data_IF_152494924933
#
_entry.id   IF_152494924933
#
_cell.length_a   1.000
_cell.length_b   1.000
_cell.length_c   1.000
_cell.angle_alpha   90.00
_cell.angle_beta   90.00
_cell.angle_gamma   90.00
#
_symmetry.space_group_name_H-M   'P 1'
#
loop_
_entity.id
_entity.type
_entity.pdbx_description
1 polymer ?
#
# COMPACT_ATOMS: atom_id res chain seq x y z
N UNK A 1 49.87 19.12 5.68
CA UNK A 1 49.81 17.68 6.13
C UNK A 1 48.83 17.11 6.32
N UNK A 2 47.93 16.52 5.52
CA UNK A 2 46.19 15.41 5.90
C UNK A 2 45.79 16.47 7.05
N UNK A 3 44.59 16.88 6.65
CA UNK A 3 43.04 16.85 7.48
C UNK A 3 42.84 15.76 6.06
N UNK A 4 42.13 14.79 6.55
CA UNK A 4 41.11 13.69 6.18
C UNK A 4 40.15 13.61 6.85
N UNK A 5 39.32 13.94 7.42
CA UNK A 5 37.91 13.56 8.27
C UNK A 5 37.17 12.77 6.99
N UNK A 6 37.35 11.62 6.63
CA UNK A 6 36.42 10.99 5.76
C UNK A 6 35.19 11.39 5.96
N UNK A 7 34.44 12.52 5.66
CA UNK A 7 33.00 12.84 5.28
C UNK A 7 32.31 11.66 4.91
N UNK A 8 31.67 10.43 5.29
CA UNK A 8 30.79 9.80 4.91
C UNK A 8 29.71 10.39 4.82
N UNK A 9 29.50 10.73 2.91
CA UNK A 9 28.51 11.73 2.31
C UNK A 9 27.51 10.69 2.66
N UNK A 10 26.27 10.40 3.86
CA UNK A 10 25.49 9.85 4.06
C UNK A 10 24.20 10.20 2.49
N UNK A 11 24.45 10.05 1.59
CA UNK A 11 23.58 10.00 0.76
C UNK A 11 21.84 9.76 0.92
N UNK A 12 21.58 10.98 1.86
CA UNK A 12 20.10 10.89 2.39
C UNK A 12 19.26 11.06 1.21
N UNK A 13 18.94 10.06 0.60
CA UNK A 13 17.85 10.10 -0.56
C UNK A 13 16.61 11.00 0.01
N UNK A 14 16.38 11.68 0.51
CA UNK A 14 14.60 12.13 0.35
C UNK A 14 14.29 12.21 -0.56
N UNK A 15 12.81 11.67 -0.55
CA UNK A 15 11.62 11.00 -1.59
C UNK A 15 11.30 12.59 -1.47
N UNK A 16 11.74 13.90 -2.16
CA UNK A 16 11.09 15.07 -2.83
C UNK A 16 9.84 14.46 -3.52
N UNK A 17 8.34 15.48 -2.99
CA UNK A 17 6.95 15.22 -4.18
C UNK A 17 7.26 15.70 -5.21
N UNK A 18 7.73 15.32 -6.48
CA UNK A 18 7.84 16.47 -7.75
C UNK A 18 6.52 16.76 -8.27
N UNK A 19 6.48 18.15 -8.20
CA UNK A 19 5.29 19.07 -8.29
C UNK A 19 4.79 18.91 -9.88
N UNK A 20 4.13 17.52 -10.20
CA UNK A 20 3.87 17.29 -11.63
C UNK A 20 2.81 18.15 -12.08
N UNK A 21 3.08 19.09 -13.23
CA UNK A 21 2.30 19.54 -13.95
C UNK A 21 0.95 18.79 -14.35
N UNK A 22 -0.13 19.14 -14.40
CA UNK A 22 -1.45 18.17 -14.68
C UNK A 22 -1.46 17.46 -15.65
N UNK A 23 -0.45 17.87 -16.28
CA UNK A 23 -0.41 17.46 -18.09
C UNK A 23 0.21 15.66 -17.73
N UNK A 24 0.90 15.39 -16.84
CA UNK A 24 1.81 14.40 -16.20
C UNK A 24 0.88 13.50 -15.13
N UNK A 25 0.13 14.27 -14.79
CA UNK A 25 -0.95 13.37 -13.87
C UNK A 25 -2.06 12.13 -14.55
N UNK A 26 -2.50 11.34 -13.55
CA UNK A 26 -3.31 10.44 -14.55
C UNK A 26 -4.36 11.13 -14.74
N UNK A 27 -5.44 10.90 -16.01
CA UNK A 27 -6.35 11.73 -16.11
C UNK A 27 -7.11 11.43 -14.96
N UNK A 28 -7.83 10.10 -14.39
CA UNK A 28 -8.27 9.96 -12.97
C UNK A 28 -8.31 10.63 -11.63
N UNK A 29 -6.95 11.00 -11.69
CA UNK A 29 -6.28 11.36 -10.12
C UNK A 29 -6.91 12.10 -9.69
N UNK A 30 -8.00 12.97 -10.20
CA UNK A 30 -8.69 14.11 -9.20
C UNK A 30 -10.55 13.55 -9.33
N UNK A 31 -10.61 12.80 -10.12
CA UNK A 31 -11.86 12.20 -10.31
C UNK A 31 -12.73 11.94 -8.94
N UNK A 32 -12.00 10.93 -8.19
CA UNK A 32 -12.03 10.33 -7.03
C UNK A 32 -11.78 10.87 -5.88
N UNK A 33 -13.26 11.16 -4.77
CA UNK A 33 -13.16 11.33 -3.32
C UNK A 33 -12.76 10.19 -2.60
N UNK A 34 -12.24 10.45 -1.51
CA UNK A 34 -11.91 9.58 -0.57
C UNK A 34 -13.15 8.69 -0.16
N UNK A 35 -13.38 7.43 0.26
CA UNK A 35 -14.39 6.79 0.18
C UNK A 35 -14.43 7.47 1.75
N UNK A 36 -15.95 7.23 2.07
CA UNK A 36 -16.24 7.97 3.23
C UNK A 36 -17.93 6.62 3.20
N UNK A 37 -17.74 6.67 4.75
CA UNK A 37 -19.44 5.90 5.27
C UNK A 37 -20.27 5.94 4.12
N UNK A 38 -20.70 7.02 3.71
CA UNK A 38 -21.64 6.64 2.68
C UNK A 38 -21.55 6.08 1.70
N UNK A 39 -20.41 6.52 0.82
CA UNK A 39 -20.06 5.65 -0.34
C UNK A 39 -19.74 4.25 0.03
N UNK A 40 -19.19 3.83 1.28
CA UNK A 40 -18.85 2.86 1.36
C UNK A 40 -20.05 1.43 1.81
N UNK A 41 -21.34 1.86 2.51
CA UNK A 41 -22.60 1.44 2.40
C UNK A 41 -23.30 0.90 1.14
N UNK A 42 -23.18 2.10 0.20
CA UNK A 42 -23.72 1.96 -1.51
C UNK A 42 -22.58 0.81 -1.88
N UNK A 43 -21.82 0.15 -1.87
CA UNK A 43 -21.32 -1.17 -2.54
C UNK A 43 -21.48 -2.07 -1.45
N UNK A 44 -22.62 -2.15 -0.61
CA UNK A 44 -22.55 -3.23 0.17
C UNK A 44 -24.51 -3.94 -0.25
N UNK A 45 -24.51 -5.21 -0.34
CA UNK A 45 -26.12 -5.43 -0.36
C UNK A 45 -26.76 -5.42 1.39
N UNK A 46 -27.95 -6.00 1.02
CA UNK A 46 -28.76 -6.45 1.96
C UNK A 46 -27.93 -7.13 3.22
N UNK A 47 -27.90 -8.34 2.51
CA UNK A 47 -27.06 -9.10 3.42
C UNK A 47 -25.22 -8.72 3.83
N UNK A 48 -25.23 -7.53 3.48
CA UNK A 48 -23.14 -6.87 3.76
C UNK A 48 -22.38 -7.06 3.18
N UNK A 49 -22.71 -8.04 1.85
CA UNK A 49 -21.38 -8.94 1.04
C UNK A 49 -21.22 -7.02 0.03
N UNK A 50 -20.19 -7.80 -0.95
CA UNK A 50 -19.87 -6.49 -1.33
C UNK A 50 -19.92 -6.98 -2.60
N UNK A 51 -20.94 -6.40 -3.77
CA UNK A 51 -21.32 -6.37 -5.07
C UNK A 51 -20.47 -6.40 -5.84
N UNK A 52 -19.81 -5.11 -6.25
CA UNK A 52 -19.02 -4.64 -7.07
C UNK A 52 -17.31 -4.08 -6.46
N UNK A 53 -16.82 -5.41 -6.62
CA UNK A 53 -15.59 -5.19 -5.83
C UNK A 53 -14.62 -4.27 -6.64
N UNK A 54 -14.67 -4.41 -7.69
CA UNK A 54 -13.75 -3.92 -9.06
C UNK A 54 -14.07 -2.55 -8.76
N UNK A 55 -15.02 -1.86 -8.39
CA UNK A 55 -15.67 -0.47 -8.50
C UNK A 55 -15.20 0.63 -7.05
N UNK A 56 -14.89 -0.73 -5.85
CA UNK A 56 -14.57 -0.75 -4.83
C UNK A 56 -13.16 -0.43 -4.62
N UNK A 57 -12.44 -1.31 -5.12
CA UNK A 57 -10.93 -1.32 -4.82
C UNK A 57 -10.83 0.31 -6.32
N UNK A 58 -11.59 0.60 -7.40
CA UNK A 58 -10.72 1.43 -7.88
C UNK A 58 -10.78 2.83 -7.67
N UNK A 59 -12.09 2.46 -6.55
CA UNK A 59 -12.54 3.94 -5.75
C UNK A 59 -11.59 4.30 -4.56
N UNK A 60 -11.07 3.14 -4.01
CA UNK A 60 -9.65 3.15 -2.91
C UNK A 60 -8.49 3.41 -3.36
N UNK A 61 -7.99 2.88 -4.83
CA UNK A 61 -6.71 3.28 -5.23
C UNK A 61 -6.77 4.49 -5.88
N UNK A 62 -7.36 5.09 -6.54
CA UNK A 62 -7.32 6.65 -6.47
C UNK A 62 -8.05 7.67 -5.73
N UNK A 63 -9.25 7.28 -4.94
CA UNK A 63 -9.50 8.06 -4.07
C UNK A 63 -8.80 8.13 -2.71
N UNK A 64 -8.41 6.59 -2.30
CA UNK A 64 -7.75 6.37 -0.75
C UNK A 64 -9.19 6.37 0.25
N UNK A 65 -8.92 5.92 1.55
CA UNK A 65 -9.79 5.95 2.20
C UNK A 65 -10.12 6.39 3.75
N UNK A 66 -11.05 6.72 3.95
CA UNK A 66 -11.48 8.07 5.19
C UNK A 66 -10.91 7.16 6.27
N UNK A 67 -10.21 8.02 7.35
CA UNK A 67 -9.84 7.18 8.64
C UNK A 67 -10.71 6.53 9.47
N UNK A 68 -11.96 7.08 9.74
CA UNK A 68 -12.66 6.58 10.42
C UNK A 68 -13.80 5.19 10.07
N UNK A 69 -13.93 4.74 8.46
CA UNK A 69 -13.95 3.31 7.87
C UNK A 69 -12.73 2.52 7.84
N UNK A 70 -11.72 2.97 8.17
CA UNK A 70 -10.21 2.11 7.67
C UNK A 70 -11.09 0.82 8.78
N UNK A 71 -11.18 0.37 9.85
CA UNK A 71 -11.29 -0.74 10.47
C UNK A 71 -12.60 -1.49 9.84
N UNK A 72 -13.36 -1.01 9.01
CA UNK A 72 -14.43 -1.66 8.19
C UNK A 72 -13.76 -2.39 6.89
N UNK A 73 -12.97 -1.52 6.02
CA UNK A 73 -12.59 -1.53 4.77
C UNK A 73 -11.69 -2.39 4.73
N UNK A 74 -10.31 -2.40 5.89
CA UNK A 74 -9.06 -2.80 6.15
C UNK A 74 -9.43 -4.39 6.05
N UNK A 75 -10.30 -4.71 6.51
CA UNK A 75 -10.41 -6.81 6.67
C UNK A 75 -10.84 -7.09 5.37
N UNK A 76 -11.49 -6.46 4.05
CA UNK A 76 -11.63 -7.06 3.27
C UNK A 76 -10.37 -6.34 2.19
N UNK A 77 -9.66 -5.48 2.47
CA UNK A 77 -8.46 -5.43 1.96
C UNK A 77 -6.87 -6.21 1.95
N UNK A 78 -6.81 -6.79 2.97
CA UNK A 78 -6.20 -7.37 3.88
C UNK A 78 -6.95 -9.23 3.58
N UNK A 79 -8.15 -9.21 2.63
CA UNK A 79 -8.35 -10.77 2.89
C UNK A 79 -8.52 -11.17 3.75
N UNK A 80 -8.99 -10.91 4.93
CA UNK A 80 -9.47 -11.33 6.36
C UNK A 80 -10.98 -11.51 6.25
N UNK A 81 -11.60 -10.73 5.64
CA UNK A 81 -13.07 -10.72 5.10
C UNK A 81 -12.99 -11.29 3.71
N UNK A 82 -13.97 -12.47 3.22
CA UNK A 82 -14.27 -12.18 1.90
C UNK A 82 -15.34 -11.49 1.22
N UNK A 83 -15.02 -11.10 -0.11
CA UNK A 83 -16.08 -9.84 -0.48
C UNK A 83 -17.46 -10.42 -0.09
N UNK A 84 -17.80 -11.96 -0.33
CA UNK A 84 -18.90 -13.11 -0.68
C UNK A 84 -19.79 -12.88 0.93
N UNK A 85 -18.69 -12.81 1.76
CA UNK A 85 -18.80 -13.32 3.19
C UNK A 85 -20.30 -11.89 3.60
N UNK A 86 -21.07 -12.63 4.18
CA UNK A 86 -22.41 -11.55 5.56
C UNK A 86 -21.80 -10.74 6.43
N UNK A 87 -22.66 -9.93 6.54
CA UNK A 87 -22.70 -9.04 7.68
C UNK A 87 -22.68 -9.75 8.94
N UNK A 88 -23.62 -11.28 9.18
CA UNK A 88 -23.58 -11.79 10.27
C UNK A 88 -22.43 -12.86 10.71
N UNK A 89 -21.78 -13.86 9.04
CA UNK A 89 -20.67 -14.00 9.47
C UNK A 89 -19.32 -13.46 9.89
N UNK A 90 -19.36 -12.18 9.73
CA UNK A 90 -18.46 -11.77 10.14
C UNK A 90 -18.56 -10.87 11.67
N UNK A 91 -19.58 -10.61 12.18
CA UNK A 91 -19.68 -10.52 13.26
C UNK A 91 -19.75 -12.08 14.34
N UNK A 92 -20.20 -12.98 13.60
CA UNK A 92 -19.87 -13.97 14.21
C UNK A 92 -18.44 -14.19 14.55
N UNK A 93 -17.44 -14.08 13.81
CA UNK A 93 -16.46 -14.16 13.87
C UNK A 93 -15.92 -13.09 14.67
N UNK A 94 -16.39 -11.48 14.90
CA UNK A 94 -16.07 -10.76 15.44
C UNK A 94 -16.31 -11.46 17.35
N UNK A 95 -17.33 -12.18 17.22
CA UNK A 95 -18.15 -12.57 18.52
C UNK A 95 -17.25 -13.80 19.55
N UNK A 96 -17.06 -14.85 18.31
CA UNK A 96 -16.14 -15.82 18.73
C UNK A 96 -14.92 -15.85 19.25
N UNK A 97 -14.10 -14.45 18.80
CA UNK A 97 -13.10 -14.25 18.53
C UNK A 97 -13.03 -13.43 20.15
N UNK A 98 -13.77 -12.86 20.32
CA UNK A 98 -14.37 -12.16 22.07
C UNK A 98 -14.27 -12.99 23.27
N UNK A 99 -14.81 -13.98 22.87
CA UNK A 99 -15.34 -15.02 23.71
C UNK A 99 -14.23 -15.90 24.30
N UNK A 100 -13.08 -15.61 23.24
CA UNK A 100 -11.57 -16.73 23.22
C UNK A 100 -10.35 -15.43 23.59
N UNK A 101 -11.10 -14.47 24.71
CA UNK A 101 -10.25 -13.92 24.99
C UNK A 101 -9.20 -14.14 26.26
N UNK A 102 -8.43 -15.09 26.07
CA UNK A 102 -6.80 -15.93 26.84
C UNK A 102 -5.83 -15.65 25.59
N UNK A 103 -5.47 -14.39 25.63
CA UNK A 103 -4.47 -14.14 24.22
C UNK A 103 -4.89 -13.38 23.83
N UNK A 104 -4.22 -12.21 23.15
CA UNK A 104 -4.21 -11.22 21.89
C UNK A 104 -3.60 -12.02 20.83
N UNK A 105 -4.49 -12.77 19.60
CA UNK A 105 -3.66 -12.75 18.23
C UNK A 105 -3.83 -11.35 17.84
N UNK A 106 -2.69 -10.60 18.42
CA UNK A 106 -2.49 -9.19 17.33
C UNK A 106 -1.85 -9.88 16.17
N UNK A 107 -0.89 -11.15 16.70
CA UNK A 107 -0.41 -12.15 15.62
C UNK A 107 -1.10 -12.33 14.13
N UNK A 108 -2.69 -12.09 14.10
CA UNK A 108 -3.86 -12.51 13.28
C UNK A 108 -3.19 -11.43 12.02
N UNK A 109 -3.95 -10.12 12.38
CA UNK A 109 -3.47 -9.21 11.61
C UNK A 109 -1.80 -8.85 11.39
N UNK A 110 -0.94 -8.49 12.27
CA UNK A 110 0.16 -8.44 12.36
C UNK A 110 1.21 -9.52 11.42
N UNK A 111 0.57 -11.01 11.53
CA UNK A 111 0.92 -12.06 10.19
C UNK A 111 0.39 -11.21 8.82
N UNK A 112 -0.66 -11.33 8.83
CA UNK A 112 -1.29 -10.73 7.52
C UNK A 112 -0.35 -9.75 6.80
N UNK A 113 -0.20 -8.68 7.50
CA UNK A 113 0.22 -7.10 7.33
C UNK A 113 2.00 -7.81 7.12
N UNK A 114 2.46 -8.88 7.63
CA UNK A 114 3.95 -8.63 7.80
C UNK A 114 3.81 -9.78 6.30
N UNK A 115 3.45 -11.10 5.91
CA UNK A 115 3.13 -11.67 4.75
C UNK A 115 2.62 -10.58 3.20
N UNK A 116 1.75 -9.34 3.47
CA UNK A 116 1.46 -8.53 2.50
C UNK A 116 2.56 -7.46 2.69
N UNK A 117 3.10 -7.31 3.57
CA UNK A 117 4.45 -6.10 3.55
C UNK A 117 5.49 -6.70 3.07
N UNK A 118 6.05 -7.96 3.41
CA UNK A 118 6.47 -9.12 2.48
C UNK A 118 6.19 -9.19 0.55
N UNK A 119 5.15 -9.42 0.17
CA UNK A 119 4.40 -9.11 -0.95
C UNK A 119 4.12 -7.65 -1.36
N UNK A 120 4.38 -7.31 -1.27
CA UNK A 120 4.02 -5.62 -1.10
C UNK A 120 5.35 -5.17 -1.96
N UNK A 121 6.87 -5.68 -1.15
CA UNK A 121 8.07 -5.32 -1.29
C UNK A 121 8.28 -5.67 -2.43
N UNK A 122 7.98 -7.13 -2.48
CA UNK A 122 8.25 -7.85 -4.04
C UNK A 122 7.88 -7.00 -5.36
N UNK A 123 6.52 -6.89 -4.81
CA UNK A 123 5.66 -5.98 -5.78
C UNK A 123 6.10 -4.70 -6.30
N UNK A 124 6.57 -3.74 -5.38
CA UNK A 124 7.18 -2.55 -4.68
C UNK A 124 8.81 -2.48 -6.21
N UNK A 125 9.46 -3.50 -5.68
CA UNK A 125 10.44 -3.72 -6.00
C UNK A 125 10.43 -3.97 -8.01
N UNK A 126 9.41 -4.45 -8.28
CA UNK A 126 9.00 -5.21 -9.60
C UNK A 126 9.00 -3.69 -10.82
N UNK A 127 7.90 -2.80 -9.63
CA UNK A 127 7.47 -1.69 -10.12
C UNK A 127 7.90 -0.77 -10.00
N UNK A 128 9.02 -0.89 -9.06
CA UNK A 128 9.89 0.64 -9.19
C UNK A 128 11.13 0.18 -10.42
N UNK A 129 11.58 -1.05 -10.28
CA UNK A 129 12.81 -1.71 -11.35
C UNK A 129 12.04 -0.77 -12.83
N UNK A 130 10.71 -0.91 -13.07
CA UNK A 130 10.42 -0.85 -14.66
C UNK A 130 9.95 0.78 -14.74
N UNK A 131 9.48 1.18 -13.64
CA UNK A 131 9.31 2.98 -13.63
C UNK A 131 10.73 3.60 -13.75
N UNK A 132 11.44 3.02 -12.70
CA UNK A 132 13.06 3.40 -13.21
C UNK A 132 13.65 3.21 -14.92
N UNK A 133 13.22 1.58 -15.56
CA UNK A 133 13.95 1.82 -17.04
C UNK A 133 12.33 2.89 -17.77
N UNK A 134 11.65 3.44 -17.81
CA UNK A 134 11.17 4.18 -18.28
C UNK A 134 11.76 5.42 -17.84
N UNK A 135 11.47 6.12 -16.86
CA UNK A 135 11.82 7.42 -16.52
C UNK A 135 12.87 7.44 -16.46
N UNK A 136 13.68 6.67 -16.13
CA UNK A 136 15.62 7.07 -15.89
C UNK A 136 16.75 5.79 -16.45
N UNK A 137 16.32 5.80 -17.62
CA UNK A 137 16.99 4.51 -18.51
C UNK A 137 18.53 4.50 -18.22
N UNK A 138 19.14 5.83 -18.26
CA UNK A 138 20.50 6.16 -17.96
C UNK A 138 21.09 5.46 -16.39
N UNK A 139 20.18 5.29 -15.58
CA UNK A 139 20.49 5.14 -14.46
C UNK A 139 19.54 3.52 -14.24
N UNK A 140 18.59 2.91 -14.64
CA UNK A 140 18.42 1.41 -14.92
C UNK A 140 19.66 1.08 -15.64
N UNK A 141 20.36 1.85 -16.34
CA UNK A 141 21.59 1.11 -17.12
C UNK A 141 22.83 0.67 -16.37
N UNK A 142 22.68 1.73 -15.46
CA UNK A 142 23.71 1.73 -14.14
C UNK A 142 23.87 0.40 -13.21
N UNK A 143 22.54 0.68 -12.52
CA UNK A 143 21.76 -0.27 -11.43
C UNK A 143 22.21 -1.92 -12.31
N UNK A 144 22.01 -2.15 -13.74
CA UNK A 144 21.93 -3.61 -14.39
C UNK A 144 23.36 -4.14 -14.42
N UNK A 145 24.66 -2.60 -14.99
CA UNK A 145 26.19 -3.03 -14.45
C UNK A 145 26.45 -3.58 -13.53
N UNK A 146 25.80 -2.99 -12.22
CA UNK A 146 26.39 -3.76 -10.97
C UNK A 146 25.85 -4.80 -10.71
N UNK A 147 24.92 -5.72 -11.43
CA UNK A 147 25.03 -6.74 -11.47
C UNK A 147 23.52 -6.98 -10.85
N UNK A 148 23.09 -8.48 -10.31
CA UNK A 148 21.78 -8.52 -9.38
C UNK A 148 21.47 -7.92 -8.22
N UNK A 149 22.40 -7.64 -7.73
CA UNK A 149 22.29 -6.78 -6.02
C UNK A 149 21.85 -5.25 -6.37
N UNK A 150 22.49 -4.41 -7.05
CA UNK A 150 21.66 -3.39 -7.81
C UNK A 150 20.49 -3.89 -8.44
N UNK A 151 19.78 -4.59 -8.76
CA UNK A 151 18.45 -4.85 -9.39
C UNK A 151 17.39 -4.76 -8.39
N UNK A 152 18.06 -5.59 -7.34
CA UNK A 152 17.07 -5.77 -6.16
C UNK A 152 16.88 -4.60 -5.39
N UNK A 153 17.32 -3.52 -5.80
CA UNK A 153 17.04 -1.74 -5.07
C UNK A 153 16.97 -2.25 -3.68
N UNK A 154 18.44 -2.83 -2.94
CA UNK A 154 17.94 -2.89 -1.75
C UNK A 154 18.18 -1.56 -0.92
N UNK A 155 18.67 -0.77 -1.27
CA UNK A 155 18.36 0.79 -0.49
C UNK A 155 16.71 1.30 -0.54
N UNK A 156 16.44 0.95 -1.34
CA UNK A 156 14.60 1.17 -1.56
C UNK A 156 14.31 0.15 -0.51
N UNK A 157 14.64 -0.68 -0.15
CA UNK A 157 13.99 -1.72 1.47
C UNK A 157 13.79 -1.35 2.51
N UNK A 158 14.45 -0.15 2.81
CA UNK A 158 14.55 0.32 4.01
C UNK A 158 13.06 1.32 4.26
N UNK A 159 12.63 2.26 2.88
CA UNK A 159 11.67 2.82 2.55
C UNK A 159 10.34 2.04 3.04
N UNK A 160 10.14 0.81 1.99
CA UNK A 160 9.24 0.08 2.06
C UNK A 160 9.00 -0.96 3.86
N UNK A 161 10.23 -1.41 4.30
CA UNK A 161 10.22 -1.88 5.79
C UNK A 161 9.68 -0.81 6.84
N UNK A 162 9.84 0.08 6.88
CA UNK A 162 9.60 1.69 7.43
C UNK A 162 7.94 1.86 6.86
N UNK A 163 7.75 1.33 6.34
CA UNK A 163 6.24 2.22 5.47
C UNK A 163 6.19 3.26 4.81
N UNK A 164 7.48 4.24 4.59
CA UNK A 164 7.61 5.18 4.52
C UNK A 164 7.62 6.11 5.74
N UNK A 165 7.18 5.85 6.84
CA UNK A 165 6.62 6.56 8.36
C UNK A 165 7.83 7.53 8.20
N UNK A 166 9.35 7.56 7.67
CA UNK A 166 10.36 8.59 7.82
C UNK A 166 10.48 9.68 6.78
N UNK A 167 9.88 9.06 6.02
CA UNK A 167 9.97 9.83 4.59
C UNK A 167 8.93 10.68 3.91
N UNK A 168 7.62 10.12 4.83
CA UNK A 168 6.30 10.93 4.34
C UNK A 168 5.64 10.74 5.63
N UNK A 169 4.41 11.52 5.74
CA UNK A 169 3.17 11.86 6.90
C UNK A 169 2.43 10.76 6.82
N UNK A 170 2.19 10.28 8.37
CA UNK A 170 1.54 8.91 8.18
C UNK A 170 0.17 8.69 7.22
N UNK A 171 -0.54 9.67 7.12
CA UNK A 171 -1.82 9.94 6.40
C UNK A 171 -1.30 9.36 4.66
N UNK A 172 0.41 9.80 4.54
CA UNK A 172 0.36 9.60 3.07
C UNK A 172 0.83 8.26 2.78
N UNK A 173 1.50 7.80 4.07
CA UNK A 173 1.78 6.34 4.03
C UNK A 173 1.10 5.54 3.70
N UNK A 174 -0.31 5.68 4.35
CA UNK A 174 -1.48 4.79 4.48
C UNK A 174 -2.02 5.00 3.36
N UNK A 175 -2.37 5.95 2.91
CA UNK A 175 -3.13 5.89 1.43
C UNK A 175 -2.22 5.06 0.07
N UNK A 176 -0.71 5.41 0.37
CA UNK A 176 0.01 4.45 -0.68
C UNK A 176 -0.32 3.48 -0.26
N UNK A 177 -0.34 2.69 0.96
CA UNK A 177 -0.53 1.02 1.29
C UNK A 177 -2.06 0.74 1.18
N UNK A 178 -3.26 1.51 1.00
CA UNK A 178 -4.14 1.46 0.85
C UNK A 178 -4.21 1.28 -0.95
N UNK A 179 -3.85 2.19 -1.68
CA UNK A 179 -3.92 1.70 -3.25
C UNK A 179 -3.12 0.40 -3.75
N UNK A 180 -2.07 0.16 -2.44
CA UNK A 180 -0.96 -0.85 -3.25
C UNK A 180 -2.05 -2.15 -2.87
N UNK A 181 -2.75 -2.42 -1.65
CA UNK A 181 -3.77 -3.34 -1.18
C UNK A 181 -5.29 -3.52 -1.99
N UNK A 182 -5.65 -2.25 -2.72
CA UNK A 182 -6.79 -2.28 -3.39
C UNK A 182 -6.30 -3.73 -4.97
N UNK A 183 -5.12 -3.55 -4.99
CA UNK A 183 -4.46 -4.40 -6.36
C UNK A 183 -5.48 -4.33 -7.38
N UNK A 184 -5.75 -2.99 -8.00
CA UNK A 184 -6.73 -2.79 -9.25
C UNK A 184 -6.71 -2.96 -9.94
N UNK A 185 -5.11 -3.62 -10.64
CA UNK A 185 -4.69 -4.06 -11.76
C UNK A 185 -4.70 -5.59 -11.94
N UNK A 186 -4.30 -6.11 -11.37
CA UNK A 186 -3.99 -7.76 -10.88
C UNK A 186 -5.15 -8.44 -11.55
N UNK A 187 -6.31 -8.56 -11.73
CA UNK A 187 -7.19 -8.73 -12.99
C UNK A 187 -7.21 -8.30 -14.50
N UNK A 188 -6.96 -8.29 -15.25
CA UNK A 188 -7.01 -8.69 -16.38
C UNK A 188 -5.97 -9.82 -17.63
#
# INVERSE_FOLDING_TARGET
>A
LSQVADEKSCMQFSIRRPTLPSTETHPEERLYRRLDVSSWLRHLNHSGQVEEEYKLRKAIFFGGIDPSIRGEVWPFLLHYYSYDSTSEEREAWRLQKRSVCVRPHENGIVKSLKVKLTLSLSMFQMYLRELLRLMLPRFHQHLMRLGEDGLQLLFCHRWVLLCFKREFPDMEALRMWEACWAHYQVQL
#
